data_IF_902695872548
#
_entry.id   IF_902695872548
#
_cell.length_a   1.000
_cell.length_b   1.000
_cell.length_c   1.000
_cell.angle_alpha   90.00
_cell.angle_beta   90.00
_cell.angle_gamma   90.00
#
_symmetry.space_group_name_H-M   'P 1'
#
loop_
_entity.id
_entity.type
_entity.pdbx_description
1 polymer ?
#
# COMPACT_ATOMS: atom_id res chain seq x y z
N UNK A 1 -6.11 -15.74 7.48
CA UNK A 1 -5.57 -14.78 6.66
C UNK A 1 -4.77 -15.47 5.48
N UNK A 2 -4.88 -14.60 4.29
CA UNK A 2 -4.76 -14.97 2.45
C UNK A 2 -4.05 -13.84 2.20
N UNK A 3 -2.84 -13.83 1.74
CA UNK A 3 -2.05 -12.85 1.06
C UNK A 3 -2.49 -12.90 -0.63
N UNK A 4 -2.42 -12.08 -1.40
CA UNK A 4 -3.24 -11.82 -2.90
C UNK A 4 -2.18 -10.79 -3.84
N UNK A 5 -1.50 -10.38 -4.44
CA UNK A 5 -1.44 -9.95 -5.17
C UNK A 5 -1.92 -9.44 -6.59
N UNK A 6 -2.79 -8.50 -6.67
CA UNK A 6 -4.42 -8.31 -7.39
C UNK A 6 -4.17 -6.72 -8.13
N UNK A 7 -4.24 -6.31 -9.07
CA UNK A 7 -4.94 -5.09 -9.91
C UNK A 7 -5.58 -3.80 -8.39
N UNK A 8 -5.20 -2.63 -8.51
CA UNK A 8 -5.54 -2.03 -7.76
C UNK A 8 -7.29 -1.95 -8.04
N UNK A 9 -7.45 -2.11 -9.16
CA UNK A 9 -8.66 -2.31 -10.11
C UNK A 9 -10.01 -2.96 -9.38
N UNK A 10 -9.41 -4.09 -9.22
CA UNK A 10 -10.18 -5.11 -8.55
C UNK A 10 -10.22 -5.13 -6.90
N UNK A 11 -9.84 -4.05 -6.34
CA UNK A 11 -9.74 -4.20 -4.67
C UNK A 11 -11.09 -2.99 -4.50
N UNK A 12 -11.86 -3.49 -3.41
CA UNK A 12 -13.10 -2.96 -2.80
C UNK A 12 -12.42 -1.41 -2.25
N UNK A 13 -12.63 -0.61 -3.03
CA UNK A 13 -12.19 0.70 -2.22
C UNK A 13 -13.36 2.01 -1.35
N UNK A 14 -14.38 0.65 -1.10
CA UNK A 14 -15.50 1.24 -0.67
C UNK A 14 -15.01 0.52 0.80
N UNK A 15 -14.25 -0.59 1.15
CA UNK A 15 -13.98 -0.73 2.33
C UNK A 15 -13.62 -0.14 3.28
N UNK A 16 -14.51 -0.03 4.48
CA UNK A 16 -13.99 0.32 5.73
C UNK A 16 -12.42 0.51 6.05
N UNK A 17 -11.69 -0.48 5.46
CA UNK A 17 -10.72 -0.67 6.06
C UNK A 17 -9.25 0.58 5.22
N UNK A 18 -9.90 1.81 4.05
CA UNK A 18 -9.84 2.38 3.61
C UNK A 18 -10.67 4.01 3.66
N UNK A 19 -10.98 3.97 4.94
CA UNK A 19 -11.62 4.89 5.12
C UNK A 19 -10.90 5.77 6.22
N UNK A 20 -9.90 5.13 7.05
CA UNK A 20 -8.54 5.96 7.59
C UNK A 20 -7.58 6.40 6.88
N UNK A 21 -7.12 6.07 5.40
CA UNK A 21 -6.39 6.40 4.16
C UNK A 21 -7.42 7.39 3.77
N UNK A 22 -8.46 7.94 3.45
CA UNK A 22 -9.08 8.85 2.71
C UNK A 22 -9.29 9.64 3.91
N UNK A 23 -9.55 9.74 5.53
CA UNK A 23 -9.01 10.73 6.05
C UNK A 23 -8.05 11.72 6.06
N UNK A 24 -6.97 10.53 6.66
CA UNK A 24 -5.54 11.20 6.43
C UNK A 24 -4.88 12.05 4.97
N UNK A 25 -5.92 10.94 3.81
CA UNK A 25 -5.33 12.14 2.89
C UNK A 25 -6.43 11.91 2.06
N UNK A 26 -6.77 13.20 1.68
CA UNK A 26 -8.10 13.25 1.32
C UNK A 26 -8.55 13.09 -0.06
N UNK A 27 -7.05 12.93 -0.88
CA UNK A 27 -6.32 12.97 -2.68
C UNK A 27 -6.00 11.32 -2.43
N UNK A 28 -7.10 10.52 -1.24
CA UNK A 28 -6.39 9.04 -1.45
C UNK A 28 -7.02 8.22 -2.77
N UNK A 29 -8.50 8.92 -2.63
CA UNK A 29 -9.14 8.01 -3.58
C UNK A 29 -8.66 7.99 -5.14
N UNK A 30 -8.32 9.58 -5.26
CA UNK A 30 -8.39 9.89 -7.19
C UNK A 30 -6.88 9.46 -7.54
N UNK A 31 -6.01 9.71 -5.97
CA UNK A 31 -4.78 8.60 -6.11
C UNK A 31 -4.53 6.89 -6.38
N UNK A 32 -5.70 6.25 -6.12
CA UNK A 32 -5.85 4.96 -5.96
C UNK A 32 -6.59 4.60 -7.10
N UNK A 33 -7.15 5.18 -7.34
CA UNK A 33 -7.89 5.53 -9.41
C UNK A 33 -6.60 5.52 -10.27
N UNK A 34 -6.42 6.48 -9.94
CA UNK A 34 -5.17 6.37 -10.88
C UNK A 34 -3.97 5.22 -11.22
N UNK A 35 -4.00 4.40 -10.26
CA UNK A 35 -2.72 3.30 -9.69
C UNK A 35 -4.33 1.94 -10.11
N UNK A 36 -5.41 2.33 -10.94
CA UNK A 36 -6.06 1.11 -11.12
C UNK A 36 -5.50 0.09 -12.06
N UNK A 37 -4.54 0.27 -12.89
CA UNK A 37 -3.82 -0.64 -13.83
C UNK A 37 -2.45 -1.37 -12.82
N UNK A 38 -2.43 -0.98 -11.64
CA UNK A 38 -0.48 -1.11 -10.86
C UNK A 38 -1.16 -2.29 -10.08
N UNK A 39 -0.60 -2.75 -9.73
CA UNK A 39 -0.74 -4.19 -8.13
C UNK A 39 -0.56 -3.67 -7.03
N UNK A 40 -0.95 -4.34 -6.22
CA UNK A 40 -0.81 -4.07 -4.63
C UNK A 40 -1.31 -5.68 -4.07
N UNK A 41 -0.26 -5.88 -2.81
CA UNK A 41 -0.86 -6.34 -2.07
C UNK A 41 -1.78 -6.85 -1.36
N UNK A 42 -2.67 -7.23 -0.64
CA UNK A 42 -4.15 -7.39 -0.09
C UNK A 42 -4.01 -8.22 0.55
N UNK A 43 -4.25 -7.92 1.66
CA UNK A 43 -4.38 -9.29 2.71
C UNK A 43 -5.71 -9.32 3.30
N UNK A 44 -6.33 -10.62 3.13
CA UNK A 44 -7.81 -10.62 3.77
C UNK A 44 -7.41 -11.46 5.21
N UNK A 45 -8.63 -11.07 6.42
CA UNK A 45 -9.16 -12.01 6.72
C UNK A 45 -9.54 -13.54 6.92
N UNK A 46 -10.18 -13.48 8.01
CA UNK A 46 -11.09 -14.97 7.85
C UNK A 46 -12.50 -14.87 7.38
N UNK A 47 -12.69 -13.70 7.56
CA UNK A 47 -14.44 -13.31 7.15
C UNK A 47 -14.27 -12.88 5.85
N UNK A 48 -13.05 -12.15 5.45
CA UNK A 48 -12.74 -12.02 3.65
C UNK A 48 -12.90 -10.49 3.67
N UNK A 49 -12.72 -10.16 4.83
CA UNK A 49 -12.33 -8.37 4.99
C UNK A 49 -10.66 -7.87 4.97
N UNK A 50 -11.10 -6.65 4.39
CA UNK A 50 -9.12 -6.40 3.97
C UNK A 50 -8.53 -5.91 5.41
N UNK A 51 -7.31 -6.58 5.43
CA UNK A 51 -6.70 -6.23 6.77
C UNK A 51 -5.45 -5.83 6.54
N UNK A 52 -4.83 -6.07 5.78
CA UNK A 52 -3.55 -5.57 5.33
C UNK A 52 -4.11 -4.94 3.95
N UNK A 53 -2.94 -3.69 3.43
CA UNK A 53 -2.70 -3.19 2.08
C UNK A 53 -1.11 -3.28 2.06
N UNK A 54 -0.41 -3.34 0.87
CA UNK A 54 0.62 -3.04 0.62
C UNK A 54 1.00 -2.50 -1.21
N UNK A 55 1.09 -1.23 -1.43
CA UNK A 55 1.61 -1.02 -2.56
C UNK A 55 3.39 -0.74 -2.87
N UNK A 56 3.48 -1.58 -3.54
CA UNK A 56 5.22 -1.26 -4.10
C UNK A 56 5.56 -0.70 -4.99
N UNK A 57 6.41 0.42 -5.38
CA UNK A 57 6.69 1.08 -6.84
C UNK A 57 8.52 1.28 -6.76
N UNK A 58 8.72 0.84 -8.20
CA UNK A 58 9.66 0.75 -8.71
C UNK A 58 10.69 2.58 -9.29
N UNK A 59 11.06 2.95 -8.38
CA UNK A 59 11.70 4.16 -8.27
C UNK A 59 13.51 3.95 -9.05
N UNK A 60 13.68 4.79 -9.99
CA UNK A 60 14.99 5.20 -10.74
C UNK A 60 15.26 6.90 -11.01
N UNK A 61 15.21 7.19 -9.54
CA UNK A 61 15.53 8.39 -9.44
C UNK A 61 16.59 9.19 -8.45
N UNK A 62 17.42 9.69 -9.23
CA UNK A 62 18.34 10.65 -7.93
C UNK A 62 17.40 11.03 -6.81
N UNK A 63 18.11 10.71 -5.97
CA UNK A 63 17.81 11.89 -4.52
C UNK A 63 18.36 12.37 -3.66
N UNK A 64 18.32 14.17 -4.21
CA UNK A 64 19.01 15.29 -4.48
C UNK A 64 18.28 15.98 -3.03
N UNK A 65 17.20 15.70 -2.47
CA UNK A 65 16.51 16.33 -1.18
C UNK A 65 16.75 15.52 -0.22
N UNK A 66 17.58 14.60 -0.10
CA UNK A 66 18.30 14.16 0.95
C UNK A 66 19.98 14.09 1.49
N UNK A 67 20.42 14.38 2.90
CA UNK A 67 22.04 14.27 3.27
C UNK A 67 22.31 12.87 3.84
N UNK A 68 23.04 12.16 3.20
CA UNK A 68 23.78 12.58 2.07
C UNK A 68 22.89 11.92 0.99
N UNK A 69 22.97 12.89 -0.49
CA UNK A 69 22.25 12.77 -1.57
C UNK A 69 22.66 11.10 -1.90
N UNK A 70 21.77 10.78 -2.64
CA UNK A 70 21.52 9.32 -3.21
C UNK A 70 21.32 9.73 -4.76
N UNK A 71 22.46 9.21 -5.54
CA UNK A 71 22.88 8.72 -7.16
C UNK A 71 21.52 8.15 -7.91
N UNK A 72 21.41 8.07 -8.95
CA UNK A 72 19.99 7.49 -9.98
C UNK A 72 20.53 6.07 -9.27
N UNK A 73 19.30 5.34 -9.20
CA UNK A 73 19.61 4.05 -8.99
C UNK A 73 18.27 3.04 -8.64
N UNK A 74 18.31 2.31 -9.28
CA UNK A 74 16.30 1.37 -9.03
C UNK A 74 16.39 0.89 -7.82
N UNK A 75 15.00 1.29 -6.86
CA UNK A 75 14.92 0.96 -5.79
C UNK A 75 13.24 1.20 -6.08
N UNK A 76 12.98 0.32 -4.51
CA UNK A 76 11.69 0.23 -4.14
C UNK A 76 11.03 1.08 -3.49
N UNK A 77 10.05 1.45 -3.24
CA UNK A 77 9.46 2.12 -2.66
C UNK A 77 7.88 1.64 -2.13
N UNK A 78 7.55 1.65 -1.13
CA UNK A 78 6.58 1.56 -0.38
C UNK A 78 6.01 2.80 -0.62
N UNK A 79 5.40 2.58 -1.33
CA UNK A 79 3.66 4.08 -1.68
C UNK A 79 2.81 3.94 -0.72
N UNK A 80 2.14 2.50 -0.54
CA UNK A 80 0.83 2.59 0.95
C UNK A 80 1.08 1.25 1.44
N UNK A 81 1.45 1.19 2.67
CA UNK A 81 1.31 0.32 3.72
C UNK A 81 0.43 0.76 4.96
N UNK A 82 -0.79 -0.26 5.23
CA UNK A 82 -1.34 -0.55 6.27
C UNK A 82 -1.84 -1.96 6.27
N UNK A 83 -2.02 -2.04 7.75
CA UNK A 83 -1.89 -3.61 8.28
C UNK A 83 -3.25 -3.06 9.41
N UNK A 84 -3.93 -3.86 9.76
CA UNK A 84 -5.35 -3.35 10.52
C UNK A 84 -4.92 -4.74 11.42
N UNK A 85 -3.91 -4.71 12.58
CA UNK A 85 -3.66 -5.49 13.24
C UNK A 85 -4.49 -5.48 14.51
N UNK A 86 -5.42 -6.42 14.31
CA UNK A 86 -6.33 -6.72 15.77
C UNK A 86 -5.47 -7.44 16.92
N UNK A 87 -4.60 -6.54 17.48
CA UNK A 87 -3.72 -7.16 18.43
C UNK A 87 -2.21 -7.95 18.40
N UNK A 88 -2.46 -8.36 17.47
CA UNK A 88 -1.12 -9.15 16.72
C UNK A 88 0.25 -8.52 15.99
N UNK A 89 1.30 -8.87 16.30
CA UNK A 89 2.46 -8.14 15.87
C UNK A 89 2.78 -8.37 14.18
N UNK A 90 1.44 -8.48 13.21
CA UNK A 90 1.34 -8.63 12.13
C UNK A 90 1.44 -7.84 11.09
N UNK A 91 2.28 -6.33 11.57
CA UNK A 91 2.73 -5.67 10.77
C UNK A 91 4.15 -6.47 10.28
N UNK A 92 4.77 -7.06 11.83
CA UNK A 92 6.39 -7.52 11.21
C UNK A 92 6.20 -8.41 10.57
N UNK A 93 5.36 -9.10 10.24
CA UNK A 93 5.47 -10.76 9.19
C UNK A 93 5.30 -10.56 8.18
N UNK A 94 4.88 -9.06 7.60
CA UNK A 94 4.38 -8.20 6.46
C UNK A 94 5.77 -8.28 5.53
N UNK A 95 6.84 -7.67 6.20
CA UNK A 95 7.91 -7.18 6.08
C UNK A 95 9.00 -8.03 5.95
#
# INVERSE_FOLDING_TARGET
MSLSYVEFGKVDLSDVFFDSLKNDYPAFENWFLKKRNEKAYVSYDDYGKIDGFLYLKIENEELNDMTPSFPMKKRLKCGTFKIDARGTKMGERFV
#
